data_IF_700605599701
#
_entry.id   IF_700605599701
#
_cell.length_a   1.000
_cell.length_b   1.000
_cell.length_c   1.000
_cell.angle_alpha   90.00
_cell.angle_beta   90.00
_cell.angle_gamma   90.00
#
_symmetry.space_group_name_H-M   'P 1'
#
loop_
_entity.id
_entity.type
_entity.pdbx_description
1 polymer ?
#
# COMPACT_ATOMS: atom_id res chain seq x y z
N UNK A 1 -1.53 22.20 -0.53
CA UNK A 1 -1.72 20.98 -0.64
C UNK A 1 -2.82 21.41 -0.09
N UNK A 2 -4.30 20.06 -0.68
CA UNK A 2 -5.48 20.15 0.21
C UNK A 2 -5.29 18.75 0.91
N UNK A 3 -5.13 18.86 2.34
CA UNK A 3 -5.31 17.48 3.63
C UNK A 3 -6.45 17.44 4.09
N UNK A 4 -7.53 16.65 3.57
CA UNK A 4 -8.76 16.11 4.60
C UNK A 4 -9.23 14.97 3.72
N UNK A 5 -10.02 14.19 4.56
CA UNK A 5 -10.39 12.85 4.78
C UNK A 5 -11.93 13.45 4.04
N UNK A 6 -11.74 12.80 2.57
CA UNK A 6 -12.92 12.83 1.56
C UNK A 6 -13.27 12.27 0.67
N UNK A 7 -14.87 12.09 0.25
CA UNK A 7 -15.36 11.48 -1.17
C UNK A 7 -15.01 11.87 -2.30
N UNK A 8 -15.65 11.43 -2.70
CA UNK A 8 -15.36 11.64 -4.60
C UNK A 8 -15.97 12.83 -4.88
N UNK A 9 -17.31 13.04 -4.44
CA UNK A 9 -18.08 14.35 -4.41
C UNK A 9 -17.35 15.18 -4.08
N UNK A 10 -16.40 15.06 -2.47
CA UNK A 10 -15.60 16.55 -2.45
C UNK A 10 -14.54 16.29 -3.52
N UNK A 11 -13.64 15.61 -3.98
CA UNK A 11 -12.68 15.82 -4.36
C UNK A 11 -12.82 16.09 -6.31
N UNK A 12 -13.95 15.50 -6.34
CA UNK A 12 -14.40 16.92 -7.68
C UNK A 12 -14.62 18.08 -7.45
N UNK A 13 -15.20 18.75 -6.25
CA UNK A 13 -15.14 20.11 -5.85
C UNK A 13 -13.42 20.41 -6.16
N UNK A 14 -13.06 19.62 -5.16
CA UNK A 14 -11.62 20.22 -4.99
C UNK A 14 -10.61 20.56 -6.27
N UNK A 15 -10.78 19.10 -7.10
CA UNK A 15 -10.22 19.39 -8.65
C UNK A 15 -10.63 20.69 -9.67
N UNK A 16 -11.71 20.94 -9.32
CA UNK A 16 -12.29 21.77 -10.19
C UNK A 16 -11.71 23.32 -9.13
N UNK A 17 -11.88 23.34 -8.23
CA UNK A 17 -11.07 24.90 -7.18
C UNK A 17 -9.78 24.89 -7.68
N UNK A 18 -8.74 23.76 -7.92
CA UNK A 18 -7.23 23.42 -8.33
C UNK A 18 -7.77 24.47 -10.08
N UNK A 19 -8.67 23.72 -10.92
CA UNK A 19 -8.33 24.69 -12.02
C UNK A 19 -8.86 25.74 -12.04
N UNK A 20 -9.91 25.82 -11.28
CA UNK A 20 -10.00 27.73 -11.09
C UNK A 20 -9.01 28.68 -10.42
N UNK A 21 -8.17 28.03 -10.07
CA UNK A 21 -6.57 28.66 -9.40
C UNK A 21 -5.47 28.47 -10.71
N UNK A 22 -6.02 28.12 -11.78
CA UNK A 22 -4.96 28.02 -12.76
C UNK A 22 -3.78 27.18 -12.35
N UNK A 23 -3.89 26.35 -12.00
CA UNK A 23 -2.52 25.48 -11.53
C UNK A 23 -2.29 24.81 -13.24
N UNK A 24 -0.64 24.46 -12.99
CA UNK A 24 -0.04 23.67 -14.28
C UNK A 24 -0.16 22.44 -14.15
N UNK A 25 -0.32 21.91 -12.90
CA UNK A 25 -0.19 20.76 -12.72
C UNK A 25 -1.42 19.98 -11.59
N UNK A 26 -2.06 18.94 -11.20
CA UNK A 26 -3.04 18.71 -10.23
C UNK A 26 -2.08 17.10 -9.65
N UNK A 27 -1.64 16.71 -8.49
CA UNK A 27 -1.64 15.67 -8.33
C UNK A 27 -2.38 14.90 -7.15
N UNK A 28 -3.31 13.85 -7.51
CA UNK A 28 -4.12 13.16 -6.67
C UNK A 28 -3.80 11.88 -6.27
N UNK A 29 -4.56 11.46 -4.68
CA UNK A 29 -4.65 10.01 -4.42
C UNK A 29 -6.51 9.57 -4.44
N UNK A 30 -6.81 9.39 -5.68
CA UNK A 30 -8.06 9.50 -6.34
C UNK A 30 -9.00 8.15 -5.32
N UNK A 31 -10.12 9.02 -4.61
CA UNK A 31 -10.85 8.34 -3.97
C UNK A 31 -11.93 6.75 -4.69
N UNK A 32 -11.61 6.60 -6.05
CA UNK A 32 -12.44 5.92 -7.18
C UNK A 32 -11.82 5.68 -8.30
N UNK A 33 -11.80 4.61 -8.70
CA UNK A 33 -11.53 4.60 -10.77
C UNK A 33 -11.75 5.52 -11.41
N UNK A 34 -13.07 5.70 -11.50
CA UNK A 34 -13.86 6.45 -12.30
C UNK A 34 -14.66 7.94 -11.77
N UNK A 35 -14.86 8.12 -10.85
CA UNK A 35 -16.00 8.96 -10.51
C UNK A 35 -15.29 10.47 -10.32
N UNK A 36 -13.87 10.57 -10.61
CA UNK A 36 -13.16 12.07 -10.71
C UNK A 36 -12.59 12.04 -12.03
N UNK A 37 -13.52 10.71 -13.03
CA UNK A 37 -13.42 11.05 -14.55
C UNK A 37 -14.07 12.65 -15.25
N UNK A 38 -14.50 12.84 -14.87
CA UNK A 38 -15.83 14.47 -15.28
C UNK A 38 -14.86 15.82 -14.94
N UNK A 39 -13.93 15.82 -13.64
CA UNK A 39 -13.20 16.75 -13.04
C UNK A 39 -11.92 16.38 -13.70
N UNK A 40 -11.19 15.55 -14.62
CA UNK A 40 -10.14 15.49 -14.25
C UNK A 40 -10.04 15.51 -16.10
N UNK A 41 -11.49 15.41 -16.92
CA UNK A 41 -11.48 15.65 -18.13
C UNK A 41 -11.29 17.34 -18.26
N UNK A 42 -11.90 18.19 -17.65
CA UNK A 42 -12.39 19.28 -17.64
C UNK A 42 -10.65 19.78 -16.83
N UNK A 43 -10.01 19.38 -16.13
CA UNK A 43 -8.15 20.01 -15.91
C UNK A 43 -8.04 19.85 -17.13
N UNK A 44 -7.82 18.71 -17.69
CA UNK A 44 -7.22 18.41 -19.18
C UNK A 44 -7.60 19.50 -20.40
N UNK A 45 -8.70 19.57 -20.56
CA UNK A 45 -9.40 20.23 -21.60
C UNK A 45 -8.66 22.25 -21.02
N UNK A 46 -8.47 21.81 -19.67
CA UNK A 46 -7.82 23.49 -19.59
C UNK A 46 -6.27 23.67 -19.36
N UNK A 47 -5.79 22.44 -20.56
CA UNK A 47 -4.38 22.54 -20.31
C UNK A 47 -3.64 22.08 -19.12
N UNK A 48 -4.15 21.42 -17.79
CA UNK A 48 -3.68 20.77 -16.65
C UNK A 48 -3.37 19.47 -17.15
N UNK A 49 -1.85 19.37 -16.57
CA UNK A 49 -1.32 18.08 -16.42
C UNK A 49 -1.57 17.35 -15.26
N UNK A 50 -2.95 16.32 -15.05
CA UNK A 50 -3.32 15.45 -14.06
C UNK A 50 -2.77 14.13 -13.97
N UNK A 51 -2.29 14.20 -12.59
CA UNK A 51 -1.44 12.73 -12.01
C UNK A 51 -2.08 12.06 -10.59
N UNK A 52 -2.83 10.55 -11.20
CA UNK A 52 -3.38 9.92 -10.16
C UNK A 52 -1.81 9.39 -9.83
N UNK A 53 -2.05 9.39 -8.10
CA UNK A 53 -0.79 8.81 -7.47
C UNK A 53 -1.84 7.60 -6.71
N UNK A 54 -0.59 6.53 -6.26
CA UNK A 54 -0.90 5.55 -5.56
C UNK A 54 -2.22 4.44 -5.78
N UNK A 55 -2.96 4.96 -5.97
CA UNK A 55 -3.97 4.84 -7.03
C UNK A 55 -4.46 4.85 -7.91
N UNK A 56 -4.63 4.41 -9.27
CA UNK A 56 -5.10 4.70 -10.31
C UNK A 56 -6.66 5.17 -10.95
N UNK A 57 -6.37 6.03 -12.08
CA UNK A 57 -7.80 5.95 -12.97
C UNK A 57 -8.14 6.12 -14.03
N UNK A 58 -9.52 6.11 -14.51
CA UNK A 58 -9.48 5.61 -15.86
C UNK A 58 -9.78 6.61 -17.04
N UNK A 59 -9.71 7.74 -16.38
CA UNK A 59 -9.60 9.38 -17.28
C UNK A 59 -8.77 9.26 -18.34
N UNK A 60 -9.52 8.94 -19.69
CA UNK A 60 -7.96 9.49 -20.88
C UNK A 60 -7.37 10.28 -20.67
N UNK A 61 -5.79 10.22 -20.90
CA UNK A 61 -5.13 11.11 -20.92
C UNK A 61 -4.65 12.08 -19.50
N UNK A 62 -4.85 11.34 -18.32
CA UNK A 62 -4.47 11.49 -17.05
C UNK A 62 -3.11 10.36 -17.26
N UNK A 63 -1.96 10.76 -16.27
CA UNK A 63 -0.96 9.97 -15.72
C UNK A 63 -1.71 9.42 -14.62
N UNK A 64 -1.12 7.97 -14.49
CA UNK A 64 -1.08 6.84 -13.07
C UNK A 64 0.39 6.71 -12.43
N UNK A 65 0.69 6.69 -11.86
CA UNK A 65 1.94 6.59 -11.06
C UNK A 65 1.40 6.32 -9.68
N UNK A 66 1.76 4.89 -9.66
CA UNK A 66 1.08 3.74 -8.32
C UNK A 66 1.82 2.99 -8.50
N UNK A 67 2.02 2.71 -7.26
CA UNK A 67 2.75 1.49 -6.29
C UNK A 67 2.08 0.18 -7.59
N UNK A 68 3.35 -0.80 -7.88
CA UNK A 68 2.32 -1.92 -8.72
C UNK A 68 1.73 -3.10 -7.16
N UNK A 69 0.02 -2.39 -7.25
CA UNK A 69 -0.68 -3.44 -6.17
C UNK A 69 -0.97 -4.73 -6.74
N UNK A 70 -1.10 -4.96 -8.36
CA UNK A 70 -0.71 -6.11 -8.19
C UNK A 70 0.41 -7.31 -8.01
N UNK A 71 1.38 -6.61 -8.38
CA UNK A 71 2.63 -7.21 -7.93
C UNK A 71 2.88 -6.70 -6.37
N UNK A 72 2.32 -6.23 -5.93
CA UNK A 72 2.54 -5.76 -4.30
C UNK A 72 2.24 -7.42 -3.47
N UNK A 73 0.71 -7.26 -4.14
CA UNK A 73 0.11 -8.56 -3.34
C UNK A 73 0.69 -10.32 -3.88
N UNK A 74 0.99 -10.33 -5.25
CA UNK A 74 1.50 -11.61 -6.02
C UNK A 74 2.41 -11.42 -4.84
N UNK A 75 3.78 -10.55 -5.08
CA UNK A 75 4.99 -11.52 -4.00
C UNK A 75 4.44 -11.40 -2.80
N UNK A 76 3.97 -10.71 -2.25
CA UNK A 76 3.41 -11.46 -0.76
C UNK A 76 2.80 -12.70 -0.42
N UNK A 77 2.23 -12.76 -1.36
CA UNK A 77 0.85 -14.38 -1.45
C UNK A 77 1.93 -15.47 -2.03
N UNK A 78 2.84 -15.17 -2.99
CA UNK A 78 3.62 -16.24 -3.10
C UNK A 78 4.59 -16.79 -1.96
N UNK A 79 5.08 -15.35 -1.66
CA UNK A 79 6.31 -15.96 -0.67
C UNK A 79 5.52 -16.28 0.54
N UNK A 80 4.14 -15.99 0.99
CA UNK A 80 3.70 -16.65 2.50
C UNK A 80 3.35 -18.59 1.86
N UNK A 81 2.50 -18.38 0.30
CA UNK A 81 2.25 -19.64 0.04
C UNK A 81 3.37 -20.79 0.57
N UNK A 82 4.72 -20.46 0.05
CA UNK A 82 5.69 -21.04 -0.24
C UNK A 82 6.24 -21.14 1.38
N UNK A 83 6.30 -20.33 2.47
CA UNK A 83 6.52 -20.03 3.87
C UNK A 83 5.43 -21.42 4.65
N UNK A 84 4.26 -21.32 4.04
CA UNK A 84 3.40 -22.64 4.14
C UNK A 84 3.39 -23.71 3.74
N UNK A 85 4.87 -24.19 2.97
CA UNK A 85 5.04 -25.13 2.26
C UNK A 85 4.32 -26.09 1.43
N UNK A 86 3.51 -24.66 0.32
CA UNK A 86 2.57 -25.33 -0.96
C UNK A 86 1.10 -25.39 -0.34
N UNK A 87 0.81 -25.73 0.76
CA UNK A 87 0.02 -25.97 1.22
C UNK A 87 -0.88 -25.79 2.51
N UNK A 88 -1.88 -25.63 2.84
CA UNK A 88 -3.11 -25.25 3.88
C UNK A 88 -4.07 -24.10 3.90
N UNK A 89 -4.54 -23.66 4.72
CA UNK A 89 -5.55 -22.49 4.79
C UNK A 89 -4.89 -21.57 5.34
N UNK A 90 -5.09 -20.10 4.34
CA UNK A 90 -4.75 -18.88 4.28
C UNK A 90 -6.16 -17.88 4.98
N UNK A 91 -5.66 -16.97 6.05
CA UNK A 91 -6.71 -15.90 6.05
C UNK A 91 -6.64 -15.10 5.98
N UNK A 92 -7.45 -14.42 4.83
CA UNK A 92 -7.14 -13.37 3.71
C UNK A 92 -7.91 -11.93 3.93
N UNK A 93 -7.13 -10.85 4.32
CA UNK A 93 -7.59 -9.72 5.06
C UNK A 93 -7.05 -8.36 4.47
N UNK A 94 -8.35 -8.22 3.42
CA UNK A 94 -8.88 -6.86 2.30
C UNK A 94 -8.39 -5.83 3.19
N UNK A 95 -8.65 -4.89 2.20
CA UNK A 95 -8.40 -3.33 2.62
C UNK A 95 -10.24 -2.93 2.35
N UNK A 96 -10.20 -1.70 1.49
CA UNK A 96 -11.07 -1.20 1.90
C UNK A 96 -11.81 -1.73 0.09
N UNK A 97 -13.22 -2.54 0.42
CA UNK A 97 -14.12 -3.14 -1.08
C UNK A 97 -14.02 -2.22 -1.65
N UNK A 98 -13.81 -2.59 -3.05
CA UNK A 98 -13.67 -1.33 -4.35
C UNK A 98 -13.07 -0.01 -4.65
N UNK A 99 -11.95 -0.08 -3.40
CA UNK A 99 -10.57 0.95 -3.98
C UNK A 99 -10.19 0.20 -4.81
N UNK A 100 -9.57 0.72 -5.79
CA UNK A 100 -8.41 0.63 -6.49
C UNK A 100 -7.32 -0.51 -6.26
N UNK A 101 -6.35 -0.10 -5.44
CA UNK A 101 -5.49 -0.57 -4.81
C UNK A 101 -5.96 -1.77 -4.05
N UNK A 102 -7.14 -2.20 -3.72
CA UNK A 102 -8.08 -3.02 -2.92
C UNK A 102 -8.00 -4.83 -4.37
N UNK A 103 -8.66 -3.73 -5.35
CA UNK A 103 -8.77 -4.53 -6.61
C UNK A 103 -7.81 -4.96 -7.62
N UNK A 104 -6.58 -4.18 -7.07
CA UNK A 104 -5.51 -5.36 -7.98
C UNK A 104 -4.75 -5.72 -7.57
N UNK A 105 -4.56 -5.44 -5.63
CA UNK A 105 -4.05 -6.56 -4.62
C UNK A 105 -4.96 -7.76 -4.69
N UNK A 106 -5.93 -7.75 -4.70
CA UNK A 106 -6.90 -9.09 -4.88
C UNK A 106 -6.46 -9.75 -6.40
N UNK A 107 -6.54 -8.99 -7.11
CA UNK A 107 -6.11 -9.57 -8.69
C UNK A 107 -4.66 -10.36 -8.42
N UNK A 108 -3.49 -9.44 -7.77
CA UNK A 108 -2.37 -10.63 -7.71
C UNK A 108 -2.07 -11.69 -6.67
N UNK A 109 -3.00 -11.33 -5.61
CA UNK A 109 -3.04 -12.70 -4.68
C UNK A 109 -3.65 -13.81 -5.30
N UNK A 110 -4.93 -12.96 -6.17
CA UNK A 110 -5.68 -14.59 -6.94
C UNK A 110 -4.58 -15.25 -8.08
N UNK A 111 -3.84 -14.46 -8.44
CA UNK A 111 -3.05 -15.31 -9.90
C UNK A 111 -2.42 -15.98 -8.89
N UNK A 112 -1.27 -15.29 -7.47
CA UNK A 112 -0.21 -16.31 -6.41
C UNK A 112 -1.49 -17.75 -6.26
N UNK A 113 -2.56 -17.53 -6.22
CA UNK A 113 -3.48 -18.85 -5.09
C UNK A 113 -3.70 -19.54 -6.57
N UNK A 114 -3.68 -19.40 -7.84
CA UNK A 114 -3.85 -20.34 -8.71
C UNK A 114 -3.03 -21.16 -9.01
N UNK A 115 -0.95 -20.33 -9.04
CA UNK A 115 -0.06 -21.05 -8.84
C UNK A 115 0.26 -21.93 -7.72
N UNK A 116 -0.95 -21.96 -6.59
CA UNK A 116 -0.49 -22.74 -5.38
C UNK A 116 -1.50 -23.47 -5.04
N UNK A 117 -1.98 -24.64 -5.95
CA UNK A 117 -3.05 -25.00 -5.70
C UNK A 117 -3.21 -26.29 -4.89
N UNK A 118 -2.38 -26.00 -3.90
CA UNK A 118 -2.61 -26.97 -2.42
C UNK A 118 -2.81 -26.07 -1.21
N UNK A 119 -3.42 -24.80 -1.69
CA UNK A 119 -3.88 -23.73 -0.33
C UNK A 119 -4.77 -23.09 -0.56
N UNK A 120 -5.75 -23.15 0.29
CA UNK A 120 -6.86 -22.59 0.47
C UNK A 120 -7.36 -21.29 1.06
N UNK A 121 -8.56 -21.02 1.07
CA UNK A 121 -9.20 -19.94 1.82
C UNK A 121 -9.41 -19.92 3.37
N UNK A 122 -9.49 -20.36 4.53
CA UNK A 122 -10.18 -20.48 5.89
C UNK A 122 -10.93 -19.28 5.98
N UNK A 123 -10.61 -17.94 5.42
CA UNK A 123 -11.53 -16.74 5.92
C UNK A 123 -10.66 -15.68 5.27
N UNK A 124 -12.23 -14.74 4.58
CA UNK A 124 -11.99 -13.74 4.14
C UNK A 124 -12.65 -12.36 4.42
N UNK A 125 -12.05 -11.53 4.89
CA UNK A 125 -12.26 -10.22 5.82
C UNK A 125 -12.03 -9.02 5.30
N UNK A 126 -12.65 -7.61 5.20
CA UNK A 126 -12.54 -6.39 4.86
C UNK A 126 -12.36 -5.68 6.26
N UNK A 127 -10.75 -5.28 6.09
CA UNK A 127 -10.78 -4.59 7.45
C UNK A 127 -10.67 -3.41 7.12
N UNK A 128 -10.75 -2.53 6.20
CA UNK A 128 -10.55 -1.33 5.65
C UNK A 128 -9.60 -0.03 6.22
N UNK A 129 -8.45 -1.26 6.07
CA UNK A 129 -7.07 -1.27 6.84
C UNK A 129 -7.52 0.02 7.77
N UNK A 130 -8.21 -0.65 8.58
CA UNK A 130 -8.71 -0.11 9.96
C UNK A 130 -8.29 -0.79 11.07
N UNK A 131 -7.39 -0.36 11.88
CA UNK A 131 -6.59 -1.57 12.64
C UNK A 131 -7.61 -2.03 14.25
N UNK A 132 -8.78 -0.89 14.73
CA UNK A 132 -10.09 -1.90 15.43
C UNK A 132 -10.45 -2.60 14.64
N UNK A 133 -10.93 -2.36 13.56
CA UNK A 133 -11.72 -3.22 12.89
C UNK A 133 -10.83 -4.79 12.85
N UNK A 134 -9.78 -4.86 12.17
CA UNK A 134 -8.66 -5.97 11.75
C UNK A 134 -8.35 -6.31 12.94
N UNK A 135 -8.53 -6.01 14.11
CA UNK A 135 -7.99 -6.54 15.50
C UNK A 135 -9.48 -7.35 15.62
N UNK A 136 -10.38 -6.92 15.36
CA UNK A 136 -12.16 -7.53 15.95
C UNK A 136 -12.39 -8.89 15.00
N UNK A 137 -12.13 -8.78 13.55
CA UNK A 137 -11.82 -9.55 12.14
C UNK A 137 -11.36 -10.71 12.90
N UNK A 138 -9.70 -10.32 13.15
CA UNK A 138 -9.16 -11.69 13.78
C UNK A 138 -8.92 -12.40 14.74
N UNK A 139 -10.16 -11.49 15.85
CA UNK A 139 -10.07 -12.38 16.76
C UNK A 139 -11.38 -13.31 16.83
N UNK A 140 -12.47 -12.56 15.83
CA UNK A 140 -13.25 -13.28 15.38
C UNK A 140 -13.21 -14.85 14.86
N UNK A 141 -12.38 -14.55 13.73
CA UNK A 141 -11.49 -15.91 13.30
C UNK A 141 -11.33 -16.56 14.16
N UNK A 142 -10.13 -16.41 15.24
CA UNK A 142 -10.01 -17.43 16.30
C UNK A 142 -10.99 -17.80 17.45
N UNK A 143 -11.95 -16.75 17.23
CA UNK A 143 -12.78 -17.29 18.74
C UNK A 143 -14.02 -18.38 18.07
N UNK A 144 -14.06 -18.21 16.41
CA UNK A 144 -15.00 -19.16 15.55
C UNK A 144 -14.34 -20.69 15.46
N UNK A 145 -12.96 -20.42 16.04
CA UNK A 145 -12.17 -22.15 15.68
C UNK A 145 -11.59 -22.24 14.53
N UNK A 146 -12.01 -21.30 13.62
CA UNK A 146 -11.59 -21.44 12.20
C UNK A 146 -10.03 -21.75 12.47
N UNK A 147 -9.19 -22.86 11.72
CA UNK A 147 -8.02 -23.52 11.42
C UNK A 147 -7.40 -22.39 10.17
N UNK A 148 -6.23 -22.20 10.40
CA UNK A 148 -5.33 -21.14 9.05
C UNK A 148 -4.10 -21.60 9.63
N UNK A 149 -3.08 -21.42 8.47
CA UNK A 149 -1.89 -21.94 8.43
C UNK A 149 -1.01 -20.65 8.00
N UNK A 150 -1.75 -19.60 7.42
CA UNK A 150 -1.15 -18.16 7.15
C UNK A 150 -2.16 -17.09 7.75
N UNK A 151 -1.46 -16.41 7.33
CA UNK A 151 -2.38 -14.24 6.89
C UNK A 151 -1.57 -13.55 6.18
N UNK A 152 -2.35 -13.82 5.46
CA UNK A 152 -2.18 -12.50 4.56
C UNK A 152 -2.85 -11.33 4.70
N UNK A 153 -2.03 -9.89 4.90
CA UNK A 153 -2.89 -8.95 5.03
C UNK A 153 -1.73 -7.61 4.68
N UNK A 154 -2.28 -6.02 5.13
CA UNK A 154 -1.67 -5.07 4.39
C UNK A 154 -2.26 -3.58 4.94
N UNK A 155 -0.79 -3.37 5.92
CA UNK A 155 -1.00 -2.33 6.42
C UNK A 155 -2.10 -2.16 7.64
N UNK A 156 -1.96 -3.71 8.02
CA UNK A 156 -2.87 -3.50 9.78
C UNK A 156 -2.45 -4.28 10.53
N UNK A 157 -0.96 -5.27 9.91
CA UNK A 157 0.12 -6.15 10.59
C UNK A 157 0.18 -6.55 11.80
N UNK A 158 0.70 -5.41 12.25
CA UNK A 158 1.39 -5.18 13.67
C UNK A 158 -0.11 -5.47 14.90
N UNK A 159 -1.36 -5.54 14.05
CA UNK A 159 -1.90 -5.21 15.42
C UNK A 159 -2.67 -6.71 14.77
N UNK A 160 -2.58 -7.28 14.14
CA UNK A 160 -3.03 -8.97 14.09
C UNK A 160 -2.07 -9.37 14.11
N UNK A 161 -0.55 -9.27 14.45
CA UNK A 161 0.78 -9.98 16.07
C UNK A 161 0.19 -9.92 17.13
N UNK A 162 0.01 -8.46 17.69
CA UNK A 162 -0.37 -8.44 18.73
C UNK A 162 -2.17 -8.59 19.08
N UNK A 163 -2.58 -9.33 18.07
CA UNK A 163 -4.16 -9.76 18.09
C UNK A 163 -3.91 -11.50 18.75
N UNK A 164 -2.82 -11.93 18.07
CA UNK A 164 -2.24 -13.62 17.79
C UNK A 164 -1.51 -13.54 19.66
N UNK A 165 -0.46 -12.88 19.85
CA UNK A 165 -0.18 -12.91 21.07
C UNK A 165 -0.75 -12.99 22.22
N UNK A 166 -1.83 -11.74 22.19
CA UNK A 166 -2.69 -11.55 23.27
C UNK A 166 -3.68 -12.63 23.74
N UNK A 167 -4.00 -13.46 22.17
CA UNK A 167 -4.95 -14.74 22.67
C UNK A 167 -3.95 -16.26 22.85
N UNK A 168 -3.01 -15.74 23.28
CA UNK A 168 -2.12 -16.89 23.04
C UNK A 168 -1.83 -18.13 21.43
N UNK A 169 -2.54 -17.52 20.65
CA UNK A 169 -2.69 -17.77 19.47
C UNK A 169 -1.07 -18.49 19.11
N UNK A 170 -0.54 -19.86 18.26
CA UNK A 170 0.81 -19.78 17.73
C UNK A 170 0.70 -19.13 16.56
N UNK A 171 1.93 -18.30 16.18
CA UNK A 171 2.05 -17.55 15.02
C UNK A 171 2.55 -18.26 14.10
N UNK A 172 2.06 -18.30 12.85
CA UNK A 172 1.63 -18.85 11.92
C UNK A 172 2.73 -17.83 10.59
N UNK A 173 3.21 -17.80 9.83
CA UNK A 173 3.79 -17.08 8.87
C UNK A 173 2.60 -16.02 8.39
N UNK A 174 3.17 -14.98 8.10
CA UNK A 174 2.46 -13.73 8.07
C UNK A 174 2.57 -12.81 6.92
N UNK A 175 2.34 -12.40 6.14
CA UNK A 175 3.07 -11.39 4.88
C UNK A 175 1.65 -9.80 5.26
N UNK A 176 2.35 -8.89 5.06
CA UNK A 176 1.73 -7.60 5.67
C UNK A 176 2.50 -6.63 5.00
N UNK A 177 2.46 -4.96 4.97
CA UNK A 177 3.48 -4.02 4.30
C UNK A 177 4.18 -3.55 5.49
N UNK A 178 5.16 -2.82 4.85
CA UNK A 178 6.64 -2.17 5.78
C UNK A 178 6.80 -0.94 6.27
N UNK A 179 5.41 -1.78 7.61
CA UNK A 179 5.13 -0.77 8.69
C UNK A 179 5.87 -0.75 9.78
N UNK A 180 6.60 0.49 10.48
CA UNK A 180 7.30 0.25 11.78
C UNK A 180 7.10 -0.89 12.29
N UNK A 181 5.91 -0.54 12.90
CA UNK A 181 5.21 -1.74 13.58
C UNK A 181 5.72 -3.13 13.30
N UNK A 182 5.08 -3.35 12.31
CA UNK A 182 5.49 -4.59 11.63
C UNK A 182 6.88 -5.16 11.57
N UNK A 183 7.31 -4.16 10.91
CA UNK A 183 9.01 -4.66 10.92
C UNK A 183 9.99 -4.66 12.41
N UNK A 184 9.09 -3.85 13.30
CA UNK A 184 9.37 -4.06 14.56
C UNK A 184 9.28 -5.81 14.89
N UNK A 185 8.27 -5.85 14.70
CA UNK A 185 7.60 -7.01 15.06
C UNK A 185 8.47 -8.39 14.46
N UNK A 186 8.84 -8.49 13.34
CA UNK A 186 9.55 -9.20 12.36
C UNK A 186 10.91 -9.28 12.83
N UNK A 187 11.47 -8.45 13.54
CA UNK A 187 12.58 -8.36 14.09
C UNK A 187 13.01 -9.11 15.72
N UNK A 188 11.67 -9.50 16.16
CA UNK A 188 12.08 -8.69 17.61
C UNK A 188 11.00 -10.11 18.30
N UNK A 189 9.73 -10.78 17.88
CA UNK A 189 9.34 -11.18 17.96
C UNK A 189 9.42 -12.96 17.76
N UNK A 190 10.31 -13.96 19.25
CA UNK A 190 10.87 -14.67 18.73
C UNK A 190 9.39 -16.08 18.09
N UNK A 191 10.02 -16.49 16.87
CA UNK A 191 8.76 -17.40 16.63
C UNK A 191 8.02 -17.09 15.22
N UNK A 192 8.24 -15.69 15.17
CA UNK A 192 7.51 -14.84 14.18
C UNK A 192 7.95 -14.77 12.69
N UNK A 193 7.86 -15.73 11.61
CA UNK A 193 7.80 -15.98 10.60
C UNK A 193 7.06 -14.74 9.82
N UNK A 194 7.85 -14.27 8.99
CA UNK A 194 7.08 -12.96 8.11
C UNK A 194 7.93 -12.42 7.10
N UNK A 195 7.00 -11.66 6.20
CA UNK A 195 7.93 -10.66 5.28
C UNK A 195 6.45 -9.43 5.22
N UNK A 196 7.48 -8.37 4.70
CA UNK A 196 7.20 -7.19 4.45
C UNK A 196 7.53 -6.41 2.94
N UNK A 197 6.12 -5.93 2.67
CA UNK A 197 5.99 -5.54 1.11
C UNK A 197 6.29 -4.12 1.05
N UNK A 198 6.98 -3.78 0.23
CA UNK A 198 7.07 -2.09 0.44
C UNK A 198 6.14 -1.48 -0.26
N UNK A 199 5.48 -0.44 0.50
CA UNK A 199 4.58 0.43 -0.42
C UNK A 199 4.66 1.77 0.11
N UNK A 200 6.04 2.65 -0.76
CA UNK A 200 5.93 4.02 -0.15
C UNK A 200 5.01 5.05 -0.37
N UNK A 201 4.95 5.78 0.37
CA UNK A 201 4.08 6.83 0.87
C UNK A 201 4.74 7.82 0.33
N UNK A 202 6.15 8.11 -0.36
CA UNK A 202 6.72 9.23 -0.58
C UNK A 202 5.83 9.01 -2.42
N UNK A 203 5.45 8.27 -2.77
CA UNK A 203 4.77 8.05 -3.98
C UNK A 203 4.08 9.88 -4.33
N UNK A 204 3.63 10.34 -3.63
CA UNK A 204 2.66 11.48 -3.75
C UNK A 204 4.25 12.85 -3.91
N UNK A 205 5.38 12.59 -3.80
CA UNK A 205 6.29 13.24 -3.83
C UNK A 205 6.70 12.67 -5.34
N UNK A 206 7.05 11.73 -6.04
CA UNK A 206 7.41 11.21 -7.17
C UNK A 206 6.15 11.52 -7.94
N UNK A 207 4.88 11.47 -7.62
CA UNK A 207 4.13 12.75 -8.83
C UNK A 207 4.26 13.90 -8.85
N UNK A 208 5.17 14.78 -7.81
CA UNK A 208 5.54 15.99 -8.21
C UNK A 208 6.47 16.00 -9.13
N UNK A 209 7.81 14.81 -9.25
CA UNK A 209 9.06 14.91 -10.07
C UNK A 209 8.37 14.30 -11.52
N UNK A 210 7.34 13.78 -11.30
CA UNK A 210 6.53 13.04 -12.85
C UNK A 210 6.01 14.74 -13.29
N UNK A 211 5.10 15.29 -12.39
CA UNK A 211 4.89 16.19 -13.42
C UNK A 211 5.94 17.31 -13.38
N UNK A 212 6.42 17.71 -12.69
CA UNK A 212 7.89 18.37 -13.84
C UNK A 212 8.73 18.18 -14.60
N UNK A 213 8.41 16.78 -14.80
CA UNK A 213 9.28 16.13 -15.86
C UNK A 213 8.42 16.32 -17.17
N UNK A 214 7.10 16.65 -17.24
CA UNK A 214 6.18 16.59 -17.88
C UNK A 214 5.75 17.81 -18.83
N UNK A 215 5.75 18.59 -17.71
CA UNK A 215 6.19 20.04 -17.57
C UNK A 215 7.55 21.08 -18.47
N UNK A 216 8.36 20.60 -18.35
CA UNK A 216 9.47 20.24 -19.28
C UNK A 216 9.75 19.71 -20.06
N UNK A 217 8.54 19.11 -21.02
CA UNK A 217 8.56 18.50 -22.12
C UNK A 217 9.26 17.11 -22.01
N UNK A 218 9.54 16.54 -21.03
CA UNK A 218 9.96 15.03 -20.91
C UNK A 218 8.61 13.94 -20.43
N UNK A 219 8.04 13.87 -21.41
CA UNK A 219 6.92 12.37 -20.69
C UNK A 219 7.44 11.06 -21.01
N UNK A 220 6.88 10.63 -20.24
CA UNK A 220 7.09 9.03 -20.11
C UNK A 220 6.54 8.20 -21.28
N UNK A 221 6.95 7.18 -21.56
CA UNK A 221 6.90 6.72 -22.63
C UNK A 221 5.06 5.69 -22.66
N UNK A 222 4.58 5.62 -21.72
CA UNK A 222 3.30 5.16 -20.79
C UNK A 222 2.70 6.32 -20.19
N UNK A 223 1.21 6.29 -19.91
CA UNK A 223 0.41 7.14 -19.30
C UNK A 223 -0.06 6.30 -17.82
N UNK A 224 0.88 5.05 -17.86
CA UNK A 224 0.86 4.29 -16.29
C UNK A 224 2.27 4.19 -16.32
N UNK A 225 2.96 3.93 -15.66
CA UNK A 225 3.90 4.20 -14.65
C UNK A 225 3.77 3.40 -12.91
N UNK A 226 4.61 1.94 -13.00
CA UNK A 226 4.37 1.81 -11.91
C UNK A 226 5.54 1.85 -11.31
N UNK A 227 5.56 1.63 -9.78
CA UNK A 227 7.05 1.63 -8.68
C UNK A 227 7.06 0.11 -8.49
N UNK A 228 7.96 -0.91 -8.82
CA UNK A 228 7.92 -1.87 -7.94
C UNK A 228 8.48 -2.07 -6.71
N UNK A 229 6.98 -3.20 -6.45
CA UNK A 229 7.01 -3.21 -4.98
C UNK A 229 8.67 -4.23 -4.57
N UNK A 230 8.65 -4.32 -3.02
CA UNK A 230 10.39 -4.34 -2.77
C UNK A 230 9.51 -5.92 -1.81
N UNK A 231 9.78 -7.34 -1.22
CA UNK A 231 9.73 -7.73 -0.34
C UNK A 231 10.79 -7.89 0.49
N UNK A 232 10.26 -7.87 1.88
CA UNK A 232 11.64 -7.89 2.67
C UNK A 232 11.36 -8.87 4.08
N UNK A 233 12.04 -10.49 3.66
CA UNK A 233 11.37 -11.33 4.42
C UNK A 233 12.47 -11.42 5.91
N UNK A 234 12.25 -12.02 7.38
CA UNK A 234 12.80 -12.25 8.20
C UNK A 234 13.54 -13.87 7.96
N UNK A 235 12.91 -14.52 6.96
CA UNK A 235 13.46 -15.89 6.72
C UNK A 235 14.69 -16.12 6.12
N UNK A 236 15.07 -15.06 5.26
CA UNK A 236 17.16 -14.66 4.97
C UNK A 236 17.26 -13.97 4.79
N UNK A 237 18.94 -13.63 4.86
CA UNK A 237 19.72 -12.47 5.50
C UNK A 237 19.76 -11.54 4.64
N UNK A 238 18.78 -11.59 3.55
CA UNK A 238 18.86 -10.36 2.58
C UNK A 238 17.77 -9.68 3.08
N UNK A 239 17.01 -10.32 3.40
CA UNK A 239 15.92 -9.65 3.61
C UNK A 239 15.23 -8.96 5.39
N UNK A 240 16.31 -10.02 6.33
CA UNK A 240 16.53 -8.84 7.22
C UNK A 240 17.57 -8.10 7.34
N UNK A 241 18.44 -7.89 6.59
CA UNK A 241 19.17 -6.76 6.19
C UNK A 241 18.40 -5.36 5.91
N UNK A 242 17.78 -5.70 5.28
CA UNK A 242 16.60 -4.73 4.57
C UNK A 242 15.53 -4.19 6.13
N UNK A 243 15.35 -5.00 6.74
CA UNK A 243 14.48 -4.62 7.63
C UNK A 243 15.08 -4.00 8.27
N UNK A 244 16.02 -4.62 9.06
CA UNK A 244 16.93 -4.30 10.27
C UNK A 244 17.25 -2.40 9.49
N UNK A 245 17.66 -2.54 8.16
CA UNK A 245 18.57 -1.07 7.53
C UNK A 245 17.12 -0.02 7.85
N UNK A 246 15.85 -0.56 7.80
CA UNK A 246 14.50 0.22 7.97
C UNK A 246 14.23 0.74 8.97
N UNK A 247 14.52 -0.52 9.86
CA UNK A 247 13.45 -0.13 11.50
C UNK A 247 13.84 1.09 12.09
N UNK A 248 12.87 1.79 12.44
CA UNK A 248 12.61 2.78 13.59
C UNK A 248 11.56 2.51 14.73
N UNK A 249 12.08 2.44 15.63
CA UNK A 249 11.43 1.92 16.88
C UNK A 249 10.94 3.31 17.62
N UNK A 250 11.12 4.46 16.78
CA UNK A 250 10.54 5.84 17.68
C UNK A 250 9.75 6.44 16.71
N UNK A 251 9.16 5.40 15.22
CA UNK A 251 7.99 6.29 14.28
C UNK A 251 6.76 5.48 15.25
N UNK A 252 5.78 5.87 14.43
CA UNK A 252 4.27 5.64 14.85
C UNK A 252 4.61 3.83 14.26
N UNK A 253 3.23 2.94 14.75
CA UNK A 253 3.77 1.42 14.46
C UNK A 253 3.00 1.60 13.08
N UNK A 254 2.12 2.75 12.05
CA UNK A 254 1.60 2.45 11.28
C UNK A 254 2.38 3.35 10.10
N UNK A 255 3.35 3.56 10.74
CA UNK A 255 4.26 4.50 9.44
C UNK A 255 5.17 3.76 8.58
N UNK A 256 5.46 3.89 7.27
CA UNK A 256 5.45 3.05 6.44
C UNK A 256 7.18 3.43 6.29
N UNK A 257 8.01 2.56 5.86
CA UNK A 257 9.43 2.29 5.78
C UNK A 257 10.28 2.69 4.59
N UNK A 258 9.37 2.02 3.46
CA UNK A 258 9.87 2.30 2.37
C UNK A 258 9.77 3.57 1.80
N UNK A 259 10.66 4.19 2.42
CA UNK A 259 10.91 5.59 2.15
C UNK A 259 11.34 5.96 0.47
N UNK A 260 12.36 5.83 -0.10
CA UNK A 260 13.00 6.14 -1.02
C UNK A 260 12.04 4.88 -2.22
N UNK A 261 12.17 5.89 -3.18
CA UNK A 261 11.47 5.53 -4.93
C UNK A 261 12.67 6.17 -5.88
N UNK A 262 13.74 4.69 -5.76
CA UNK A 262 14.50 5.03 -6.80
C UNK A 262 14.01 6.18 -8.16
N UNK A 263 15.16 6.81 -8.51
CA UNK A 263 15.06 7.47 -9.96
C UNK A 263 13.51 8.53 -9.51
N UNK A 264 12.98 8.48 -8.60
CA UNK A 264 11.69 9.44 -8.25
C UNK A 264 11.66 10.19 -7.12
N UNK A 265 12.36 9.61 -6.01
CA UNK A 265 12.74 10.82 -5.02
C UNK A 265 13.95 10.66 -3.85
N UNK A 266 14.65 11.71 -3.72
CA UNK A 266 15.85 11.71 -3.10
C UNK A 266 15.71 11.99 -1.48
N UNK A 267 13.94 12.40 -1.03
CA UNK A 267 13.73 12.74 0.78
C UNK A 267 15.07 11.29 1.26
N UNK A 268 15.20 12.29 2.19
CA UNK A 268 15.77 12.15 3.74
C UNK A 268 14.80 11.31 4.65
N UNK A 269 15.00 10.80 5.37
CA UNK A 269 13.99 10.36 6.23
C UNK A 269 13.54 11.60 7.48
N UNK A 270 14.74 12.43 7.52
CA UNK A 270 13.97 13.53 8.18
C UNK A 270 13.65 14.12 8.08
N UNK A 271 13.69 14.46 6.79
CA UNK A 271 12.98 15.36 5.87
C UNK A 271 11.61 15.07 6.05
N UNK A 272 11.21 13.35 5.71
CA UNK A 272 9.89 13.00 5.57
C UNK A 272 8.88 12.50 7.12
N UNK A 273 9.71 12.44 7.88
CA UNK A 273 9.17 12.69 9.62
C UNK A 273 9.09 14.58 9.93
N UNK A 274 9.96 15.56 9.25
CA UNK A 274 9.31 16.76 9.87
C UNK A 274 8.52 17.21 9.06
N UNK A 275 7.54 16.51 8.03
CA UNK A 275 5.73 16.71 7.83
C UNK A 275 5.79 18.04 7.47
N UNK A 276 7.25 18.87 6.74
CA UNK A 276 7.42 19.98 6.46
C UNK A 276 6.77 20.15 4.70
N UNK A 277 5.66 21.31 4.97
CA UNK A 277 5.44 21.40 3.29
C UNK A 277 6.64 22.56 2.75
N UNK A 278 6.29 22.27 1.38
CA UNK A 278 7.36 23.67 0.71
C UNK A 278 6.89 25.42 1.75
N UNK A 279 7.64 26.01 2.26
CA UNK A 279 7.60 27.14 3.34
C UNK A 279 6.98 27.08 4.45
N UNK A 280 7.39 25.90 4.98
CA UNK A 280 7.27 25.52 6.41
C UNK A 280 8.52 26.09 7.07
N UNK A 281 8.49 27.49 7.79
CA UNK A 281 9.76 27.02 8.55
C UNK A 281 9.70 26.81 9.87
#
# INVERSE_FOLDING_TARGET
>A
IIHRDTDAPGQLADIRNLIAQGNKAIIINPAGPDALNPAIAEAIAAGITVIAVDASVTAPGAYNLSNDQEQYAYLGASWLFKAMGDKGAVVYMRGIAGHPADTDRDTGFQKALKEHPGITIAATTVTKWDPATATTQINDVMSAGTKFDGIWTSGVDSNIVDALKAANHPYVPIVGADNAGFVTQLLNEKGLVGAAVTNPASIGGAGVTLALQILSGKKPASNTVHVTPEIWSNEDAAGKAKLTAAADASLPKTWPLGLTIQDWTTYTKPELIACKGPGDA
#
